data_IF_952565017415
#
_entry.id   IF_952565017415
#
_cell.length_a   1.000
_cell.length_b   1.000
_cell.length_c   1.000
_cell.angle_alpha   90.00
_cell.angle_beta   90.00
_cell.angle_gamma   90.00
#
_symmetry.space_group_name_H-M   'P 1'
#
loop_
_entity.id
_entity.type
_entity.pdbx_description
1 polymer ?
#
# COMPACT_ATOMS: atom_id res chain seq x y z
N UNK A 1 -28.15 -8.99 46.48
CA UNK A 1 -26.85 -8.49 46.19
C UNK A 1 -26.81 -7.86 44.09
N UNK A 2 -26.63 -6.65 43.76
CA UNK A 2 -26.67 -6.02 42.53
C UNK A 2 -25.96 -5.99 42.58
N UNK A 3 -24.89 -7.14 41.78
CA UNK A 3 -23.73 -6.68 41.13
C UNK A 3 -23.58 -6.00 40.12
N UNK A 4 -22.92 -5.45 40.12
CA UNK A 4 -22.74 -3.88 38.55
C UNK A 4 -21.56 -4.06 37.99
N UNK A 5 -22.00 -4.87 36.62
CA UNK A 5 -21.04 -5.18 35.44
C UNK A 5 -19.80 -3.88 35.87
N UNK A 6 -18.59 -4.32 36.00
CA UNK A 6 -17.36 -3.10 35.44
C UNK A 6 -16.54 -3.39 34.54
N UNK A 7 -16.99 -2.88 33.53
CA UNK A 7 -15.97 -2.97 32.63
C UNK A 7 -15.07 -2.32 31.90
N UNK A 8 -13.77 -2.45 32.26
CA UNK A 8 -12.53 -1.22 32.02
C UNK A 8 -11.65 -1.78 30.67
N UNK A 9 -12.36 -0.74 29.63
CA UNK A 9 -11.66 -0.69 28.47
C UNK A 9 -9.78 0.01 29.03
N UNK A 10 -8.93 -0.52 29.10
CA UNK A 10 -7.75 -0.18 29.27
C UNK A 10 -6.53 0.54 28.14
N UNK A 11 -6.47 1.71 28.02
CA UNK A 11 -5.72 2.42 27.23
C UNK A 11 -4.12 2.62 27.51
N UNK A 12 -3.59 1.99 26.63
CA UNK A 12 -2.06 1.65 27.62
C UNK A 12 -1.16 2.30 26.41
N UNK A 13 -0.35 3.59 26.40
CA UNK A 13 0.61 4.10 25.92
C UNK A 13 1.70 4.33 27.08
N UNK A 14 2.93 3.97 26.41
CA UNK A 14 4.25 4.40 27.63
C UNK A 14 4.59 3.27 27.94
N UNK A 15 5.85 3.10 27.26
CA UNK A 15 7.00 1.82 28.09
C UNK A 15 8.29 3.05 27.93
N UNK A 16 9.01 2.43 29.23
CA UNK A 16 10.42 3.23 29.77
C UNK A 16 10.76 2.37 29.94
N UNK A 17 12.32 2.07 29.41
CA UNK A 17 13.03 0.84 29.48
C UNK A 17 14.58 1.06 29.46
N UNK A 18 15.50 1.26 29.35
CA UNK A 18 16.86 1.38 29.66
C UNK A 18 17.87 0.26 28.93
N UNK A 19 18.89 1.38 27.74
CA UNK A 19 20.09 1.11 26.92
C UNK A 19 20.40 -0.05 27.45
N UNK A 20 20.62 -1.31 26.38
CA UNK A 20 21.63 -2.14 25.74
C UNK A 20 21.88 -1.45 24.10
N UNK A 21 23.18 -1.24 24.02
CA UNK A 21 23.57 -0.67 22.35
C UNK A 21 24.10 -1.68 21.62
N UNK A 22 22.71 -2.82 21.22
CA UNK A 22 22.99 -3.60 20.18
C UNK A 22 23.35 -2.30 18.77
N UNK A 23 24.36 -2.07 18.00
CA UNK A 23 24.56 -2.10 16.98
C UNK A 23 23.90 -3.04 16.09
N UNK A 24 22.96 -2.72 15.99
CA UNK A 24 22.05 -3.73 14.88
C UNK A 24 22.40 -2.21 13.45
N UNK A 25 23.64 -3.02 12.76
CA UNK A 25 23.05 -2.21 11.52
C UNK A 25 21.58 -2.46 11.05
N UNK A 26 20.78 -1.36 10.57
CA UNK A 26 19.66 -1.13 10.44
C UNK A 26 19.68 -1.11 9.07
N UNK A 27 19.62 -2.63 8.58
CA UNK A 27 19.23 -2.30 7.53
C UNK A 27 17.91 -1.16 6.75
N UNK A 28 18.69 -0.40 6.07
CA UNK A 28 17.77 0.83 6.15
C UNK A 28 16.48 -0.04 5.98
N UNK A 29 15.10 0.47 6.47
CA UNK A 29 13.78 0.49 5.93
C UNK A 29 13.80 1.22 4.68
N UNK A 30 13.23 0.30 3.78
CA UNK A 30 13.40 0.72 2.19
C UNK A 30 12.37 1.63 1.95
N UNK A 31 12.59 3.08 2.37
CA UNK A 31 11.86 4.09 2.18
C UNK A 31 11.23 4.17 0.98
N UNK A 32 9.62 4.18 0.73
CA UNK A 32 9.05 3.96 -0.13
C UNK A 32 8.18 5.66 -0.83
N UNK A 33 8.30 5.68 -2.02
CA UNK A 33 7.48 7.00 -2.57
C UNK A 33 6.38 6.70 -3.01
N UNK A 34 4.87 7.07 -2.73
CA UNK A 34 3.87 6.86 -3.15
C UNK A 34 3.87 7.67 -4.60
N UNK A 35 3.07 6.90 -5.43
CA UNK A 35 2.67 7.03 -7.00
C UNK A 35 1.43 7.45 -7.18
N UNK A 36 0.49 8.68 -7.26
CA UNK A 36 -0.28 9.16 -7.73
C UNK A 36 -0.99 8.91 -8.77
N UNK A 37 -2.30 8.19 -8.87
CA UNK A 37 -2.81 7.70 -9.91
C UNK A 37 -4.24 8.80 -10.11
N UNK A 38 -3.75 9.45 -11.53
CA UNK A 38 -4.74 10.25 -12.02
C UNK A 38 -5.47 10.37 -12.96
N UNK A 39 -6.55 10.61 -13.26
CA UNK A 39 -7.39 9.95 -14.41
C UNK A 39 -7.83 11.17 -15.49
N UNK A 40 -7.67 11.19 -16.69
CA UNK A 40 -8.73 12.79 -17.23
C UNK A 40 -9.81 11.50 -17.85
N UNK A 41 -10.94 12.27 -17.21
CA UNK A 41 -12.58 11.73 -17.71
C UNK A 41 -12.59 12.50 -19.30
N UNK A 42 -11.89 13.28 -19.88
CA UNK A 42 -12.41 13.65 -21.13
C UNK A 42 -11.96 12.65 -22.75
N UNK A 43 -9.96 12.26 -22.21
CA UNK A 43 -9.51 10.97 -22.80
C UNK A 43 -9.51 10.21 -22.77
N UNK A 44 -9.73 9.90 -21.49
CA UNK A 44 -9.60 8.17 -20.95
C UNK A 44 -8.10 8.07 -20.14
N UNK A 45 -7.04 9.09 -20.79
CA UNK A 45 -6.02 8.82 -20.19
C UNK A 45 -5.68 8.53 -18.51
N UNK A 46 -4.56 8.25 -18.29
CA UNK A 46 -4.22 7.79 -16.63
C UNK A 46 -2.68 8.47 -16.72
N UNK A 47 -2.28 8.95 -15.55
CA UNK A 47 -0.98 10.00 -15.46
C UNK A 47 -0.72 9.23 -14.32
N UNK A 48 0.51 9.27 -14.14
CA UNK A 48 1.62 8.43 -13.36
C UNK A 48 2.44 9.21 -12.36
N UNK A 49 2.65 10.43 -11.12
CA UNK A 49 3.69 10.92 -10.84
C UNK A 49 3.61 10.90 -9.12
N UNK A 50 5.36 11.03 -9.24
CA UNK A 50 5.73 10.76 -8.13
C UNK A 50 5.44 12.67 -6.71
N UNK A 51 5.22 13.15 -7.89
CA UNK A 51 4.97 14.74 -7.86
C UNK A 51 3.59 15.09 -7.35
N UNK A 52 3.18 15.29 -5.50
CA UNK A 52 2.52 15.95 -5.27
C UNK A 52 1.64 17.10 -5.99
N UNK A 53 2.96 18.13 -7.02
CA UNK A 53 2.00 19.18 -7.34
C UNK A 53 2.01 18.87 -8.66
N UNK A 54 2.54 18.21 -9.45
CA UNK A 54 1.37 17.66 -10.49
C UNK A 54 0.32 17.10 -10.77
N UNK A 55 0.61 16.35 -9.64
CA UNK A 55 -1.08 15.53 -9.20
C UNK A 55 -1.88 16.46 -8.61
N UNK A 56 -1.56 17.66 -8.05
CA UNK A 56 -2.40 19.10 -7.69
C UNK A 56 -2.99 19.72 -8.77
N UNK A 57 -2.01 19.93 -9.37
CA UNK A 57 -2.39 20.83 -11.16
C UNK A 57 -3.02 20.08 -11.97
N UNK A 58 -3.11 18.17 -12.31
CA UNK A 58 -3.89 18.21 -13.03
C UNK A 58 -5.48 17.96 -12.62
N UNK A 59 -5.57 17.63 -11.35
CA UNK A 59 -6.70 17.79 -10.35
C UNK A 59 -7.50 18.87 -10.70
N UNK A 60 -6.20 20.16 -9.87
CA UNK A 60 -7.30 21.48 -10.55
C UNK A 60 -7.62 21.59 -12.00
N UNK A 61 -7.30 20.97 -12.82
CA UNK A 61 -7.94 21.18 -14.62
C UNK A 61 -8.79 20.26 -14.72
N UNK A 62 -9.22 19.26 -13.38
CA UNK A 62 -10.57 18.77 -13.80
C UNK A 62 -10.40 17.20 -13.71
N UNK A 63 -9.19 16.69 -13.64
CA UNK A 63 -8.46 15.48 -14.05
C UNK A 63 -8.93 14.76 -12.11
N UNK A 64 -9.62 13.67 -12.25
CA UNK A 64 -10.00 13.04 -11.35
C UNK A 64 -8.44 11.93 -10.20
N UNK A 65 -8.50 12.57 -9.29
CA UNK A 65 -7.73 11.94 -8.50
C UNK A 65 -7.99 10.54 -8.41
N UNK A 66 -7.10 8.95 -8.22
CA UNK A 66 -7.56 7.62 -8.22
C UNK A 66 -6.95 7.02 -6.98
N UNK A 67 -6.06 7.93 -6.22
CA UNK A 67 -5.10 7.38 -5.11
C UNK A 67 -4.37 7.10 -5.64
N UNK A 68 -3.13 6.29 -4.24
CA UNK A 68 -1.85 5.83 -4.68
C UNK A 68 -2.32 4.43 -5.92
N UNK A 69 -1.53 4.78 -6.92
CA UNK A 69 -1.71 3.48 -7.36
C UNK A 69 -0.70 2.33 -7.09
N UNK A 70 0.51 2.85 -6.34
CA UNK A 70 1.58 2.25 -5.98
C UNK A 70 2.61 2.91 -5.31
N UNK A 71 3.71 2.25 -4.32
CA UNK A 71 4.57 2.89 -3.78
C UNK A 71 5.79 2.31 -3.88
N UNK A 72 6.61 2.91 -4.78
CA UNK A 72 7.71 3.04 -5.39
C UNK A 72 8.55 2.62 -4.63
N UNK A 73 10.26 1.92 -4.84
CA UNK A 73 11.34 1.81 -3.99
C UNK A 73 12.02 3.21 -4.02
N UNK A 74 13.03 3.92 -2.79
CA UNK A 74 13.44 4.78 -3.22
C UNK A 74 14.83 5.03 -4.22
N UNK A 75 15.03 3.42 -4.13
CA UNK A 75 16.65 2.75 -5.05
C UNK A 75 15.97 1.84 -5.73
N UNK A 76 16.97 1.61 -6.65
CA UNK A 76 16.83 0.02 -7.45
C UNK A 76 17.05 0.32 -8.95
N UNK A 77 16.67 -0.04 -10.16
CA UNK A 77 16.42 0.16 -11.45
C UNK A 77 15.34 1.58 -11.41
N UNK A 78 16.03 2.21 -12.75
CA UNK A 78 15.46 3.14 -13.00
C UNK A 78 14.04 3.24 -13.96
N UNK A 79 13.08 3.73 -13.32
CA UNK A 79 11.63 3.98 -14.72
C UNK A 79 12.18 5.22 -15.25
N UNK A 80 11.90 5.15 -16.74
CA UNK A 80 12.36 6.63 -17.64
C UNK A 80 10.54 7.07 -18.06
N UNK A 81 10.39 8.39 -17.57
CA UNK A 81 9.57 9.92 -18.02
C UNK A 81 9.57 9.78 -19.56
N UNK A 82 8.98 9.83 -20.50
CA UNK A 82 8.91 10.19 -21.70
C UNK A 82 8.00 10.52 -22.21
N UNK A 83 8.07 12.13 -22.98
CA UNK A 83 6.69 12.68 -22.97
C UNK A 83 6.73 13.30 -24.66
N UNK A 84 5.72 12.48 -25.31
CA UNK A 84 5.03 12.82 -26.76
C UNK A 84 4.42 14.57 -27.05
N UNK A 85 5.59 15.75 -27.05
CA UNK A 85 5.29 16.99 -27.49
C UNK A 85 3.83 17.04 -28.73
N UNK A 86 3.69 16.03 -29.68
CA UNK A 86 2.62 15.81 -30.41
C UNK A 86 1.02 15.51 -30.12
N UNK A 87 1.38 14.27 -28.79
CA UNK A 87 0.02 14.30 -28.48
C UNK A 87 -0.37 14.51 -26.78
N UNK A 88 0.77 15.04 -26.39
CA UNK A 88 0.59 14.70 -25.01
C UNK A 88 0.64 13.83 -23.89
N UNK A 89 0.86 13.20 -24.52
CA UNK A 89 0.96 10.73 -24.34
C UNK A 89 2.44 11.33 -22.91
N UNK A 90 2.23 10.58 -21.93
CA UNK A 90 3.35 10.53 -21.08
C UNK A 90 3.36 8.83 -21.20
N UNK A 91 4.56 8.41 -21.77
CA UNK A 91 5.04 6.87 -21.80
C UNK A 91 6.53 6.38 -20.79
N UNK A 92 6.01 5.46 -19.63
CA UNK A 92 7.15 5.35 -18.59
C UNK A 92 7.63 3.65 -18.98
N UNK A 93 8.91 3.68 -18.80
CA UNK A 93 9.75 2.21 -19.05
C UNK A 93 10.95 1.77 -18.11
N UNK A 94 11.30 0.61 -17.80
CA UNK A 94 12.55 0.46 -17.38
C UNK A 94 13.57 0.52 -18.72
N UNK A 95 12.86 -0.22 -19.90
CA UNK A 95 14.09 -0.39 -20.79
C UNK A 95 14.81 0.85 -21.50
N UNK A 96 15.92 1.26 -21.36
CA UNK A 96 16.78 2.48 -21.95
C UNK A 96 16.35 2.33 -23.34
N UNK A 97 16.69 1.24 -23.68
CA UNK A 97 16.49 1.34 -25.08
C UNK A 97 15.38 1.77 -25.61
N UNK A 98 14.04 1.37 -25.28
CA UNK A 98 12.42 1.82 -25.76
C UNK A 98 12.50 3.29 -25.45
N UNK A 99 13.07 3.89 -24.57
CA UNK A 99 13.43 5.23 -24.01
C UNK A 99 14.44 5.81 -25.49
N UNK A 100 15.26 5.48 -25.25
CA UNK A 100 15.93 5.97 -26.50
C UNK A 100 15.65 6.04 -27.91
N UNK A 101 14.95 4.94 -28.23
CA UNK A 101 13.85 4.77 -29.58
C UNK A 101 12.86 5.99 -29.55
N UNK A 102 12.31 6.09 -28.22
CA UNK A 102 11.19 7.38 -29.06
C UNK A 102 11.64 8.68 -28.76
N UNK A 103 13.28 8.86 -27.80
CA UNK A 103 13.61 9.93 -28.04
C UNK A 103 13.96 10.72 -29.44
N UNK A 104 14.82 9.48 -30.06
CA UNK A 104 15.22 9.65 -31.84
C UNK A 104 14.31 9.68 -32.43
N UNK A 105 12.79 9.81 -32.06
CA UNK A 105 11.46 9.73 -32.95
C UNK A 105 11.20 11.28 -32.43
N UNK A 106 11.60 11.94 -31.38
CA UNK A 106 11.13 13.94 -30.97
C UNK A 106 10.64 13.90 -29.52
N UNK A 107 10.10 12.36 -29.25
CA UNK A 107 10.28 12.34 -27.69
C UNK A 107 10.73 13.11 -26.75
N UNK A 108 10.27 14.23 -25.91
CA UNK A 108 11.20 14.81 -24.75
C UNK A 108 11.50 13.56 -23.84
N UNK A 109 12.62 13.79 -23.49
CA UNK A 109 13.10 12.36 -21.90
C UNK A 109 12.90 13.92 -20.95
N UNK A 110 11.95 13.08 -19.98
CA UNK A 110 11.91 14.05 -18.66
C UNK A 110 12.36 13.39 -17.57
N UNK A 111 13.58 12.66 -17.56
CA UNK A 111 14.16 12.05 -16.33
C UNK A 111 13.92 10.74 -15.94
N UNK A 112 14.51 10.23 -14.74
CA UNK A 112 14.23 9.41 -13.71
C UNK A 112 12.58 9.65 -12.98
N UNK A 113 11.56 9.34 -13.44
CA UNK A 113 10.36 9.28 -12.49
C UNK A 113 10.42 8.55 -11.35
N UNK A 114 10.55 7.37 -11.29
CA UNK A 114 10.79 6.66 -9.79
C UNK A 114 11.92 5.20 -10.08
N UNK A 115 11.78 4.93 -9.27
CA UNK A 115 12.84 3.54 -9.32
C UNK A 115 12.15 2.42 -8.91
N UNK A 116 12.63 1.11 -9.26
CA UNK A 116 12.03 -0.48 -9.19
C UNK A 116 12.83 -1.25 -8.93
N UNK A 117 12.41 -2.87 -8.04
CA UNK A 117 13.29 -3.09 -7.37
C UNK A 117 13.14 -4.81 -8.18
N UNK A 118 13.84 -5.69 -8.10
CA UNK A 118 13.98 -6.80 -8.84
C UNK A 118 12.76 -7.95 -8.44
N UNK A 119 12.09 -7.31 -7.41
CA UNK A 119 10.71 -8.51 -6.63
C UNK A 119 9.94 -7.48 -5.83
N UNK A 120 8.35 -7.87 -5.62
CA UNK A 120 7.89 -7.10 -5.23
C UNK A 120 6.06 -7.06 -5.71
N UNK A 121 5.19 -6.24 -5.65
CA UNK A 121 4.05 -6.03 -6.28
C UNK A 121 4.15 -5.77 -8.00
N UNK A 122 3.94 -6.79 -8.72
CA UNK A 122 4.28 -6.84 -10.08
C UNK A 122 2.79 -5.21 -10.51
N UNK A 123 3.55 -4.61 -11.23
CA UNK A 123 2.51 -3.45 -12.33
C UNK A 123 2.83 -4.17 -13.89
N UNK A 124 1.20 -4.22 -14.31
CA UNK A 124 1.14 -4.48 -15.80
C UNK A 124 0.91 -3.84 -16.51
N UNK A 125 1.95 -4.27 -17.39
CA UNK A 125 1.41 -3.02 -18.71
C UNK A 125 0.63 -3.64 -19.58
N UNK A 126 -0.22 -2.94 -20.27
CA UNK A 126 -1.26 -3.12 -21.46
C UNK A 126 -1.34 -2.05 -22.14
N UNK A 127 -1.54 -2.58 -23.55
CA UNK A 127 -1.33 -1.58 -24.76
C UNK A 127 -2.47 -1.53 -25.17
N UNK A 128 -2.86 -0.30 -25.89
CA UNK A 128 -4.41 -0.63 -26.77
C UNK A 128 -3.70 -0.53 -27.95
N UNK A 129 -4.29 -1.45 -28.78
CA UNK A 129 -3.59 -1.33 -30.19
C UNK A 129 -4.73 0.01 -31.42
N UNK A 130 -5.61 0.70 -31.01
CA UNK A 130 -6.33 1.35 -31.17
C UNK A 130 -6.00 3.15 -31.20
N UNK A 131 -5.69 3.55 -29.68
CA UNK A 131 -5.21 4.33 -29.28
C UNK A 131 -4.04 4.72 -29.58
N UNK A 132 -2.63 3.61 -28.88
CA UNK A 132 -1.62 3.71 -29.04
C UNK A 132 -1.34 4.00 -27.41
N UNK A 133 -2.27 3.74 -26.53
CA UNK A 133 -2.01 4.07 -25.22
C UNK A 133 -1.69 2.94 -24.59
N UNK A 134 -0.55 3.35 -23.44
CA UNK A 134 -0.62 2.29 -22.37
C UNK A 134 -0.97 2.86 -21.02
N UNK A 135 -1.75 1.69 -20.33
CA UNK A 135 -2.09 1.45 -19.15
C UNK A 135 -1.00 0.43 -17.59
N UNK A 136 -0.80 1.30 -16.85
CA UNK A 136 -0.16 0.65 -16.09
C UNK A 136 -0.79 -0.04 -14.76
N UNK A 137 -1.09 -1.04 -14.31
CA UNK A 137 -1.74 -1.44 -12.93
C UNK A 137 -1.32 -2.65 -12.17
N UNK A 138 -1.11 -2.34 -10.79
CA UNK A 138 -1.22 -3.50 -10.19
C UNK A 138 -2.48 -4.26 -9.82
N UNK A 139 -3.09 -3.97 -10.37
CA UNK A 139 -4.83 -5.08 -10.23
C UNK A 139 -5.03 -6.21 -11.66
N UNK A 140 -4.75 -7.28 -10.97
CA UNK A 140 -4.80 -8.08 -12.02
C UNK A 140 -6.32 -8.01 -12.25
N UNK A 141 -7.58 -7.36 -11.96
CA UNK A 141 -8.87 -7.29 -12.46
C UNK A 141 -8.68 -6.36 -13.36
N UNK A 142 -8.04 -4.76 -13.83
CA UNK A 142 -8.54 -3.87 -14.67
C UNK A 142 -7.37 -4.51 -15.88
N UNK A 143 -6.37 -4.94 -15.30
CA UNK A 143 -5.43 -5.82 -16.59
C UNK A 143 -6.28 -6.78 -17.42
N UNK A 144 -6.94 -7.65 -17.10
CA UNK A 144 -8.07 -8.79 -17.20
C UNK A 144 -9.48 -8.19 -17.89
N UNK A 145 -9.71 -6.97 -17.52
CA UNK A 145 -10.88 -6.47 -18.13
C UNK A 145 -10.20 -5.56 -19.16
N UNK A 146 -9.14 -5.12 -19.01
CA UNK A 146 -8.56 -4.20 -20.41
C UNK A 146 -8.31 -5.33 -21.74
N UNK A 147 -8.32 -6.40 -21.36
CA UNK A 147 -7.36 -7.55 -22.14
C UNK A 147 -8.81 -7.96 -23.04
N UNK A 148 -9.61 -8.45 -22.50
CA UNK A 148 -11.39 -8.71 -23.04
C UNK A 148 -11.88 -7.34 -23.72
N UNK A 149 -11.27 -6.43 -23.28
CA UNK A 149 -11.56 -5.50 -24.52
C UNK A 149 -10.73 -5.84 -25.27
N UNK A 150 -10.09 -5.96 -26.14
CA UNK A 150 -9.02 -6.01 -27.29
C UNK A 150 -7.62 -5.22 -26.84
N UNK A 151 -7.70 -4.91 -25.68
CA UNK A 151 -5.90 -4.51 -25.35
C UNK A 151 -5.11 -5.50 -25.39
N UNK A 152 -4.28 -5.56 -25.70
CA UNK A 152 -2.55 -6.00 -25.35
C UNK A 152 -1.99 -5.96 -24.42
N UNK A 153 -2.03 -7.30 -23.26
CA UNK A 153 -1.24 -7.21 -22.35
C UNK A 153 0.32 -7.28 -22.64
N UNK A 154 1.12 -6.54 -22.13
CA UNK A 154 2.57 -6.43 -22.43
C UNK A 154 3.50 -7.40 -21.47
N UNK A 155 3.23 -7.70 -20.44
CA UNK A 155 3.85 -8.54 -19.24
C UNK A 155 3.83 -7.32 -17.94
N UNK A 156 5.03 -7.63 -17.12
CA UNK A 156 5.22 -7.07 -15.98
C UNK A 156 5.91 -6.35 -16.45
N UNK A 157 5.58 -4.39 -16.35
CA UNK A 157 6.44 -3.30 -16.57
C UNK A 157 7.69 -2.89 -15.45
N UNK A 158 7.05 -3.27 -14.36
CA UNK A 158 8.39 -3.47 -12.97
C UNK A 158 7.29 -3.75 -11.88
N UNK A 159 7.86 -3.37 -10.67
CA UNK A 159 7.37 -4.04 -9.61
C UNK A 159 7.58 -2.52 -8.63
N UNK A 160 6.12 -2.51 -7.73
CA UNK A 160 6.16 -1.53 -6.42
C UNK A 160 6.93 -2.52 -5.17
N UNK A 161 7.03 -1.37 -4.35
CA UNK A 161 7.13 -2.43 -2.76
C UNK A 161 6.05 -3.10 -2.48
N UNK A 162 6.53 -4.39 -2.08
CA UNK A 162 5.66 -5.56 -1.18
C UNK A 162 4.59 -4.78 -0.34
N UNK A 163 3.53 -5.22 -0.26
CA UNK A 163 2.58 -5.46 0.74
C UNK A 163 3.23 -5.76 2.07
N UNK A 164 3.90 -6.79 2.06
CA UNK A 164 4.10 -7.54 2.90
C UNK A 164 5.81 -6.78 3.27
N UNK A 165 6.31 -5.43 3.47
CA UNK A 165 7.06 -4.86 3.75
C UNK A 165 6.97 -3.57 4.46
N UNK A 166 5.88 -3.44 4.72
CA UNK A 166 5.16 -2.24 5.90
C UNK A 166 4.08 -2.60 6.52
N UNK A 167 4.47 -4.15 7.50
CA UNK A 167 3.63 -4.46 8.41
C UNK A 167 5.08 -4.72 9.78
N UNK A 168 5.87 -3.90 10.39
CA UNK A 168 6.65 -3.43 10.82
C UNK A 168 6.24 -4.39 12.03
N UNK A 169 5.30 -4.14 12.61
CA UNK A 169 4.18 -4.43 13.77
C UNK A 169 3.10 -5.37 13.23
N UNK A 170 3.00 -6.69 14.23
CA UNK A 170 1.65 -7.55 13.93
C UNK A 170 1.07 -6.76 15.51
N UNK A 171 -0.58 -7.40 15.28
CA UNK A 171 -1.00 -6.94 16.33
C UNK A 171 -1.50 -7.91 17.36
N UNK A 172 -1.73 -7.88 18.46
CA UNK A 172 -2.29 -8.73 19.49
C UNK A 172 -3.50 -8.29 19.56
N UNK A 173 -4.53 -8.91 19.38
CA UNK A 173 -5.99 -8.64 20.29
C UNK A 173 -6.36 -9.51 21.50
N UNK A 174 -6.47 -8.86 22.68
CA UNK A 174 -6.15 -9.49 24.15
C UNK A 174 -7.63 -9.52 24.74
N UNK A 175 -7.72 -10.43 25.55
CA UNK A 175 -8.78 -10.63 26.51
C UNK A 175 -8.71 -11.10 27.77
N UNK A 176 -8.40 -10.80 29.07
CA UNK A 176 -8.07 -10.77 30.31
C UNK A 176 -9.20 -11.20 31.38
N UNK A 177 -8.93 -12.42 32.25
CA UNK A 177 -9.68 -12.75 33.51
C UNK A 177 -9.04 -12.39 34.45
N UNK A 178 -9.57 -11.54 35.30
CA UNK A 178 -8.74 -11.46 36.75
C UNK A 178 -7.36 -11.36 36.34
N UNK A 179 -6.90 -10.29 35.40
CA UNK A 179 -5.60 -9.68 34.59
C UNK A 179 -4.93 -10.84 34.11
N UNK A 180 -5.38 -11.50 33.98
CA UNK A 180 -4.35 -12.82 33.55
C UNK A 180 -4.70 -12.79 32.18
N UNK A 181 -3.80 -12.35 30.93
CA UNK A 181 -4.24 -12.92 29.70
C UNK A 181 -4.73 -14.10 28.89
N UNK A 182 -6.02 -14.40 29.42
CA UNK A 182 -6.38 -16.10 28.80
C UNK A 182 -7.02 -15.81 27.23
N UNK A 183 -7.10 -15.15 26.40
CA UNK A 183 -7.21 -15.09 25.02
C UNK A 183 -6.05 -13.66 24.54
N UNK A 184 -5.48 -14.52 23.89
CA UNK A 184 -4.75 -13.49 22.89
C UNK A 184 -4.74 -14.18 21.10
N UNK A 185 -4.75 -13.41 19.88
CA UNK A 185 -4.23 -13.34 18.49
C UNK A 185 -3.29 -12.77 18.41
N UNK A 186 -2.71 -13.15 17.51
CA UNK A 186 -1.67 -12.55 17.11
C UNK A 186 -1.84 -12.16 15.08
N UNK A 187 -2.31 -10.69 14.87
CA UNK A 187 -3.00 -10.39 13.34
C UNK A 187 -2.33 -9.79 12.62
N UNK A 188 -2.79 -9.61 11.20
CA UNK A 188 -1.96 -8.52 10.17
C UNK A 188 -2.74 -7.92 10.33
N UNK A 189 -3.47 -7.13 11.08
CA UNK A 189 -4.29 -6.03 11.24
C UNK A 189 -5.27 -5.45 12.19
N UNK A 190 -5.41 -4.27 12.79
CA UNK A 190 -5.87 -3.92 13.78
C UNK A 190 -7.17 -4.10 13.60
N UNK A 191 -7.49 -4.13 12.07
CA UNK A 191 -9.31 -4.59 12.36
C UNK A 191 -9.30 -6.09 12.57
N UNK A 192 -8.51 -6.66 12.04
CA UNK A 192 -8.66 -8.49 12.50
C UNK A 192 -8.51 -8.79 13.65
N UNK A 193 -7.62 -8.12 14.59
CA UNK A 193 -7.17 -7.67 16.17
C UNK A 193 -8.72 -7.31 16.97
N UNK A 194 -9.54 -6.48 16.35
CA UNK A 194 -10.85 -5.35 17.01
C UNK A 194 -11.52 -7.38 16.58
N UNK A 195 -11.84 -7.44 15.78
CA UNK A 195 -13.11 -8.48 15.24
C UNK A 195 -12.69 -9.88 16.41
N UNK A 196 -11.43 -10.20 16.32
CA UNK A 196 -10.58 -11.34 17.43
C UNK A 196 -11.11 -11.25 19.32
N UNK A 197 -10.81 -9.81 19.26
CA UNK A 197 -11.29 -8.97 20.43
C UNK A 197 -12.98 -9.16 20.95
N UNK A 198 -13.51 -8.47 20.26
CA UNK A 198 -15.09 -8.53 20.13
C UNK A 198 -15.78 -10.08 19.97
N UNK A 199 -15.13 -10.68 18.89
CA UNK A 199 -15.84 -12.30 19.80
C UNK A 199 -15.68 -12.87 20.75
N UNK A 200 -14.18 -12.84 21.33
CA UNK A 200 -13.67 -13.49 22.44
C UNK A 200 -14.47 -12.84 23.70
N UNK A 201 -15.03 -11.62 23.66
CA UNK A 201 -16.00 -10.42 24.51
C UNK A 201 -17.11 -11.28 24.72
N UNK A 202 -17.43 -11.43 23.23
CA UNK A 202 -19.02 -11.98 22.93
C UNK A 202 -19.30 -13.44 23.77
N UNK A 203 -18.17 -14.35 23.65
CA UNK A 203 -17.75 -16.22 23.70
C UNK A 203 -18.95 -16.10 25.10
N UNK A 204 -19.74 -17.45 25.03
CA UNK A 204 -20.62 -18.17 26.10
C UNK A 204 -19.53 -17.51 27.00
N UNK A 205 -18.18 -18.05 27.13
CA UNK A 205 -17.36 -18.32 27.82
C UNK A 205 -16.85 -17.18 28.86
N UNK A 206 -16.38 -16.32 28.32
CA UNK A 206 -16.47 -14.84 28.71
C UNK A 206 -17.48 -14.23 29.77
N UNK A 207 -18.78 -13.96 28.78
CA UNK A 207 -19.84 -14.19 29.37
C UNK A 207 -20.20 -14.46 30.44
N UNK A 208 -20.24 -15.59 31.05
CA UNK A 208 -20.80 -16.44 32.04
C UNK A 208 -19.24 -16.02 33.08
N UNK A 209 -17.78 -15.48 33.19
CA UNK A 209 -16.99 -15.29 33.42
C UNK A 209 -17.63 -14.00 34.46
N UNK A 210 -17.41 -13.20 33.50
CA UNK A 210 -17.94 -11.74 33.62
C UNK A 210 -18.59 -11.57 34.98
N UNK A 211 -19.85 -12.03 35.58
CA UNK A 211 -20.47 -12.00 36.89
C UNK A 211 -19.63 -11.98 38.05
N UNK A 212 -18.60 -12.37 37.93
CA UNK A 212 -17.51 -13.04 39.11
C UNK A 212 -16.26 -12.71 38.71
N UNK A 213 -15.87 -12.22 37.72
CA UNK A 213 -14.43 -11.78 37.41
C UNK A 213 -14.56 -10.59 36.77
N UNK A 214 -13.50 -10.20 36.82
CA UNK A 214 -12.77 -8.71 36.24
C UNK A 214 -12.37 -8.82 34.86
N UNK A 215 -12.66 -8.22 33.67
CA UNK A 215 -12.83 -8.50 32.46
C UNK A 215 -11.79 -7.62 31.75
N UNK A 216 -10.57 -7.72 31.46
CA UNK A 216 -9.80 -6.74 30.53
C UNK A 216 -9.89 -6.64 29.35
N UNK A 217 -9.31 -5.95 28.57
CA UNK A 217 -9.72 -6.44 26.62
C UNK A 217 -8.60 -4.88 25.83
N UNK A 218 -7.92 -5.48 24.66
CA UNK A 218 -7.61 -4.51 24.08
C UNK A 218 -6.60 -4.75 22.88
N UNK A 219 -6.22 -4.71 22.54
CA UNK A 219 -4.89 -4.60 20.67
C UNK A 219 -4.02 -3.32 21.46
N UNK A 220 -2.59 -4.28 21.03
CA UNK A 220 -1.37 -3.80 21.66
C UNK A 220 -0.50 -4.58 20.10
N UNK A 221 0.93 -3.60 19.58
CA UNK A 221 1.40 -3.71 18.45
C UNK A 221 2.59 -4.64 19.14
N UNK A 222 3.13 -5.68 18.37
CA UNK A 222 4.56 -6.30 18.58
C UNK A 222 5.31 -5.82 17.07
N UNK A 223 6.53 -6.06 17.52
CA UNK A 223 7.37 -6.42 16.05
C UNK A 223 7.24 -7.30 15.56
N UNK A 224 7.25 -7.86 14.10
CA UNK A 224 6.72 -9.00 13.62
C UNK A 224 8.47 -9.58 13.47
#
# INVERSE_FOLDING_TARGET
>A
MKLSKKIVALGAIATLGLVGSVTTAHASADTSVPMYRVYNPNSGEHFYTKSAYEKSSLVSRGWRYEGIGWNAPTSGSAVYRVYNPNSGEHFYTKSAYEKSVLVSRGWRYEGVEWHTGNSGTPLYRVYNPNSGEHFYTKSAYEKSSLVSHGWRYEGIAWYGVSSQSVQKYQYVGWVSVDGVRKYQKVCNSVKEADAYVNAALNSKEVIDLGYDHEIGYGVYTVDK
#
